data_IF_937568185420
#
_entry.id   IF_937568185420
#
_cell.length_a   1.000
_cell.length_b   1.000
_cell.length_c   1.000
_cell.angle_alpha   90.00
_cell.angle_beta   90.00
_cell.angle_gamma   90.00
#
_symmetry.space_group_name_H-M   'P 1'
#
loop_
_entity.id
_entity.type
_entity.pdbx_description
1 polymer ?
#
# COMPACT_ATOMS: atom_id res chain seq x y z
N UNK A 1 -2.18 -24.50 19.52
CA UNK A 1 -2.20 -23.61 18.26
C UNK A 1 -2.45 -22.20 18.50
N UNK A 2 -1.37 -21.60 19.84
CA UNK A 2 -1.54 -19.79 19.72
C UNK A 2 -0.77 -19.10 19.08
N UNK A 3 -0.38 -19.84 17.86
CA UNK A 3 0.65 -18.75 17.37
C UNK A 3 0.10 -17.89 16.30
N UNK A 4 -0.95 -18.28 15.86
CA UNK A 4 -1.77 -17.33 14.87
C UNK A 4 -2.80 -15.96 15.33
N UNK A 5 -2.69 -15.60 16.71
CA UNK A 5 -2.86 -14.45 17.17
C UNK A 5 -1.63 -13.13 17.39
N UNK A 6 -0.34 -13.26 17.97
CA UNK A 6 0.31 -12.87 18.23
C UNK A 6 0.66 -12.03 16.92
N UNK A 7 1.37 -13.32 16.04
CA UNK A 7 1.45 -12.97 14.84
C UNK A 7 0.41 -12.09 13.98
N UNK A 8 -1.09 -12.25 13.65
CA UNK A 8 -2.17 -11.27 13.16
C UNK A 8 -2.06 -10.19 13.94
N UNK A 9 -1.79 -10.12 15.00
CA UNK A 9 -2.04 -8.75 15.83
C UNK A 9 -0.72 -7.70 15.59
N UNK A 10 0.38 -8.53 15.15
CA UNK A 10 1.56 -7.08 14.81
C UNK A 10 0.88 -7.07 13.39
N UNK A 11 0.36 -7.77 12.34
CA UNK A 11 0.30 -7.46 10.74
C UNK A 11 -0.95 -6.48 10.97
N UNK A 12 -2.03 -6.52 11.49
CA UNK A 12 -3.38 -6.25 11.61
C UNK A 12 -3.29 -4.55 12.10
N UNK A 13 -2.25 -3.99 12.49
CA UNK A 13 -2.50 -2.96 13.35
C UNK A 13 -1.77 -1.62 12.43
N UNK A 14 -1.10 -2.15 11.34
CA UNK A 14 -0.17 -0.54 11.07
C UNK A 14 -0.53 -0.50 8.82
N UNK A 15 -1.14 -1.18 8.16
CA UNK A 15 -1.34 -0.97 7.09
C UNK A 15 -3.38 -1.54 7.40
N UNK A 16 -4.09 -0.01 6.58
CA UNK A 16 -5.25 -0.33 6.35
C UNK A 16 -5.41 -0.43 4.71
N UNK A 17 -6.25 -1.39 4.39
CA UNK A 17 -6.99 -0.89 2.97
C UNK A 17 -8.31 0.03 3.02
N UNK A 18 -8.34 0.71 2.59
CA UNK A 18 -9.09 1.73 2.37
C UNK A 18 -9.79 2.15 1.56
N UNK A 19 -10.73 1.60 0.56
CA UNK A 19 -10.85 1.68 -0.69
C UNK A 19 -11.67 3.28 -1.20
N UNK A 20 -11.47 4.33 -1.58
CA UNK A 20 -12.01 5.54 -1.95
C UNK A 20 -12.16 5.51 -3.13
N UNK A 21 -11.97 4.99 -4.08
CA UNK A 21 -11.98 4.55 -5.98
C UNK A 21 -12.20 6.37 -6.59
N UNK A 22 -12.13 7.17 -5.58
CA UNK A 22 -12.05 8.29 -6.66
C UNK A 22 -11.78 9.82 -5.62
N UNK A 23 -10.86 10.54 -6.02
CA UNK A 23 -10.75 12.24 -5.08
C UNK A 23 -11.69 13.24 -5.37
N UNK A 24 -12.65 13.13 -6.44
CA UNK A 24 -13.84 13.53 -6.60
C UNK A 24 -15.30 13.71 -6.33
N UNK A 25 -15.98 14.24 -5.40
CA UNK A 25 -17.20 14.32 -4.50
C UNK A 25 -18.14 13.58 -5.59
N UNK A 26 -18.00 14.26 -6.93
CA UNK A 26 -18.66 14.63 -7.84
C UNK A 26 -18.79 13.00 -8.34
N UNK A 27 -17.77 12.54 -8.66
CA UNK A 27 -17.35 11.09 -8.94
C UNK A 27 -17.97 10.15 -7.84
N UNK A 28 -17.76 10.40 -6.96
CA UNK A 28 -17.70 9.49 -5.45
C UNK A 28 -19.54 9.15 -6.21
N UNK A 29 -20.18 10.32 -5.57
CA UNK A 29 -21.73 10.60 -5.90
C UNK A 29 -21.68 9.93 -7.17
N UNK A 30 -22.07 10.17 -8.47
CA UNK A 30 -22.16 9.10 -9.96
C UNK A 30 -21.70 7.75 -9.53
N UNK A 31 -20.58 7.39 -9.06
CA UNK A 31 -20.22 5.85 -7.84
C UNK A 31 -21.50 5.43 -7.02
N UNK A 32 -22.31 6.23 -6.59
CA UNK A 32 -23.17 5.48 -5.62
C UNK A 32 -22.66 5.69 -3.66
N UNK A 33 -21.67 6.13 -4.21
CA UNK A 33 -20.92 6.24 -2.74
C UNK A 33 -21.72 7.23 -1.48
N UNK A 34 -21.58 7.01 -0.35
CA UNK A 34 -21.97 7.47 0.73
C UNK A 34 -21.26 8.65 1.61
N UNK A 35 -19.99 8.74 0.91
CA UNK A 35 -19.20 9.54 1.89
C UNK A 35 -18.83 10.30 0.56
N UNK A 36 -17.96 11.42 1.24
CA UNK A 36 -17.20 12.83 0.20
C UNK A 36 -15.84 12.12 0.87
N UNK A 37 -14.87 13.16 0.04
CA UNK A 37 -13.27 13.28 0.13
C UNK A 37 -13.23 13.51 1.58
N UNK A 38 -13.81 14.54 2.29
CA UNK A 38 -13.28 15.30 3.36
C UNK A 38 -13.82 14.29 4.14
N UNK A 39 -15.28 13.33 4.31
CA UNK A 39 -15.17 12.55 5.28
C UNK A 39 -13.64 11.94 5.65
N UNK A 40 -13.56 11.09 4.06
CA UNK A 40 -12.65 10.01 4.07
C UNK A 40 -11.24 10.86 4.85
N UNK A 41 -10.65 11.73 4.12
CA UNK A 41 -9.99 12.31 5.21
C UNK A 41 -9.99 12.70 6.22
N UNK A 42 -10.93 12.97 7.18
CA UNK A 42 -10.88 12.95 8.59
C UNK A 42 -10.78 11.56 9.14
N UNK A 43 -11.66 10.32 8.94
CA UNK A 43 -10.87 8.78 9.25
C UNK A 43 -9.75 8.91 8.75
N UNK A 44 -9.19 9.26 7.59
CA UNK A 44 -7.63 8.96 7.69
C UNK A 44 -6.50 9.91 9.10
N UNK A 45 -7.64 11.05 9.18
CA UNK A 45 -6.72 12.02 10.22
C UNK A 45 -7.01 11.39 11.82
N UNK A 46 -8.41 10.59 12.31
CA UNK A 46 -8.34 10.22 13.50
C UNK A 46 -7.56 8.78 13.33
N UNK A 47 -7.45 8.18 12.33
CA UNK A 47 -6.63 6.71 12.61
C UNK A 47 -5.38 7.21 12.70
N UNK A 48 -4.42 8.32 11.98
CA UNK A 48 -3.53 8.63 11.98
C UNK A 48 -2.82 9.16 13.63
N UNK A 49 -4.22 9.90 13.79
CA UNK A 49 -3.54 10.53 15.30
C UNK A 49 -4.29 9.14 16.28
N UNK A 50 -4.83 8.20 16.52
CA UNK A 50 -4.71 7.06 17.41
C UNK A 50 -3.00 5.69 17.06
N UNK A 51 -3.19 5.85 15.64
CA UNK A 51 -1.66 5.48 15.70
C UNK A 51 -0.75 5.76 14.83
N UNK A 52 0.11 6.75 14.73
CA UNK A 52 1.38 7.69 13.75
C UNK A 52 2.11 6.71 12.79
N UNK A 53 2.15 5.73 13.31
CA UNK A 53 2.66 4.65 12.61
C UNK A 53 2.00 3.68 11.38
N UNK A 54 0.49 4.17 11.02
CA UNK A 54 -0.46 3.77 10.51
C UNK A 54 -0.24 3.65 9.00
N UNK A 55 -0.48 3.28 7.97
CA UNK A 55 0.00 3.09 6.49
C UNK A 55 -1.68 3.29 5.78
N UNK A 56 -1.63 3.75 4.80
CA UNK A 56 -2.66 3.50 3.63
C UNK A 56 -2.45 3.32 2.19
N UNK A 57 -3.33 1.80 2.49
CA UNK A 57 -3.50 1.24 0.83
C UNK A 57 -4.84 1.54 0.10
N UNK A 58 -5.14 1.89 -1.20
CA UNK A 58 -6.17 2.13 -1.67
C UNK A 58 -6.53 1.45 -3.38
N UNK A 59 -7.99 1.40 -3.38
CA UNK A 59 -8.40 1.22 -4.87
C UNK A 59 -8.92 2.64 -5.59
N UNK A 60 -8.70 3.08 -6.97
CA UNK A 60 -9.08 3.49 -7.22
C UNK A 60 -9.57 3.38 -9.19
N UNK A 61 -10.68 3.88 -9.42
CA UNK A 61 -11.43 3.88 -10.41
C UNK A 61 -11.21 5.24 -11.26
N UNK A 62 -10.33 4.86 -12.56
CA UNK A 62 -10.03 5.94 -13.48
C UNK A 62 -11.16 6.01 -14.64
N UNK A 63 -11.32 7.34 -15.45
CA UNK A 63 -11.96 7.49 -16.80
C UNK A 63 -13.34 7.13 -15.97
N UNK A 64 -13.84 6.81 -14.95
CA UNK A 64 -15.57 6.83 -14.83
C UNK A 64 -16.34 7.97 -15.88
N UNK A 65 -17.23 7.46 -16.30
CA UNK A 65 -18.13 8.21 -17.15
C UNK A 65 -18.29 9.56 -16.69
N UNK A 66 -18.17 10.76 -17.45
CA UNK A 66 -18.24 12.14 -16.92
C UNK A 66 -16.76 12.72 -16.06
N UNK A 67 -16.03 11.67 -16.03
CA UNK A 67 -14.91 12.42 -15.35
C UNK A 67 -14.17 13.19 -15.71
N UNK A 68 -14.26 14.87 -15.59
CA UNK A 68 -13.48 15.82 -16.08
C UNK A 68 -12.07 15.56 -15.99
N UNK A 69 -11.17 16.38 -16.30
CA UNK A 69 -9.71 16.73 -15.91
C UNK A 69 -9.82 17.19 -14.38
N UNK A 70 -10.27 18.18 -14.30
CA UNK A 70 -10.28 18.49 -12.78
C UNK A 70 -10.63 17.31 -11.80
N UNK A 71 -11.70 16.83 -12.32
CA UNK A 71 -11.82 15.38 -11.11
C UNK A 71 -10.93 14.46 -11.34
N UNK A 72 -9.86 14.34 -12.11
CA UNK A 72 -8.52 13.16 -11.98
C UNK A 72 -7.89 14.35 -11.34
N UNK A 73 -7.19 15.63 -11.43
CA UNK A 73 -7.01 16.42 -11.04
C UNK A 73 -6.81 16.12 -9.40
N UNK A 74 -8.51 16.35 -9.00
CA UNK A 74 -8.96 15.96 -7.70
C UNK A 74 -8.38 14.67 -6.89
N UNK A 75 -8.52 13.37 -8.04
CA UNK A 75 -7.96 12.32 -7.54
C UNK A 75 -6.62 12.28 -7.29
N UNK A 76 -5.79 12.55 -8.10
CA UNK A 76 -3.76 12.61 -8.36
C UNK A 76 -3.64 13.38 -6.88
N UNK A 77 -4.22 14.69 -6.39
CA UNK A 77 -4.33 15.21 -4.73
C UNK A 77 -4.61 14.85 -3.71
N UNK A 78 -5.66 14.01 -3.89
CA UNK A 78 -5.79 12.97 -2.96
C UNK A 78 -4.88 11.62 -3.01
N UNK A 79 -4.53 11.30 -3.74
CA UNK A 79 -3.41 10.86 -3.81
C UNK A 79 -1.97 10.86 -3.23
N UNK A 80 -1.37 12.29 -3.67
CA UNK A 80 -0.35 12.82 -2.74
C UNK A 80 -0.76 13.20 -1.18
N UNK A 81 -2.06 13.84 -1.07
CA UNK A 81 -2.07 13.97 0.43
C UNK A 81 -2.04 12.83 1.59
N UNK A 82 -2.64 11.69 1.21
CA UNK A 82 -2.52 10.40 2.22
C UNK A 82 -1.72 9.66 2.05
N UNK A 83 -0.95 9.99 0.91
CA UNK A 83 0.55 9.06 0.69
C UNK A 83 0.72 8.07 0.67
N UNK A 84 -0.48 7.49 -0.05
CA UNK A 84 -0.83 5.43 -0.03
C UNK A 84 0.09 4.98 -0.08
N UNK A 85 1.08 3.94 0.49
CA UNK A 85 1.81 3.22 0.21
C UNK A 85 1.70 2.06 -0.69
N UNK A 86 0.52 1.59 -0.57
CA UNK A 86 0.07 0.95 -1.88
C UNK A 86 -1.23 1.39 -2.69
N UNK A 87 -1.36 1.65 -3.79
CA UNK A 87 -2.21 2.65 -4.67
C UNK A 87 -3.29 1.50 -6.05
N UNK A 88 -4.18 0.81 -5.73
CA UNK A 88 -4.31 -0.09 -6.98
C UNK A 88 -5.62 0.58 -8.39
N UNK A 89 -5.09 0.35 -9.06
CA UNK A 89 -5.96 1.16 -10.18
C UNK A 89 -5.96 0.71 -11.27
N UNK A 90 -7.43 1.26 -11.82
CA UNK A 90 -8.36 0.62 -12.47
C UNK A 90 -8.98 1.33 -13.36
N UNK A 91 -9.06 0.87 -15.01
CA UNK A 91 -9.97 2.27 -16.30
C UNK A 91 -11.40 1.80 -15.50
N UNK A 92 -12.03 2.32 -15.53
CA UNK A 92 -13.41 1.48 -15.44
C UNK A 92 -14.05 0.84 -16.14
N UNK A 93 -14.88 -0.35 -16.26
CA UNK A 93 -15.17 -1.38 -16.62
C UNK A 93 -16.60 -1.45 -16.40
N UNK A 94 -17.86 -0.85 -17.71
CA UNK A 94 -19.24 -1.22 -17.28
C UNK A 94 -19.75 -2.32 -16.77
N UNK A 95 -20.40 -2.23 -15.70
CA UNK A 95 -21.28 -3.67 -15.08
C UNK A 95 -22.77 -3.50 -15.73
N UNK A 96 -23.70 -4.60 -16.37
CA UNK A 96 -24.65 -4.89 -16.74
C UNK A 96 -25.53 -3.87 -15.82
N UNK A 97 -26.37 -3.42 -16.08
CA UNK A 97 -27.40 -2.91 -14.93
C UNK A 97 -27.27 -2.02 -14.33
N UNK A 98 -25.99 -1.50 -13.95
CA UNK A 98 -25.95 -0.24 -13.15
C UNK A 98 -26.26 1.25 -14.20
N UNK A 99 -26.55 2.25 -13.87
CA UNK A 99 -26.38 3.48 -14.44
C UNK A 99 -25.31 3.81 -15.20
N UNK A 100 -24.15 3.99 -14.95
CA UNK A 100 -23.36 4.06 -15.58
C UNK A 100 -23.25 3.51 -16.91
N UNK A 101 -23.28 1.91 -16.47
CA UNK A 101 -22.98 1.66 -18.09
C UNK A 101 -23.91 1.77 -19.19
N UNK A 102 -24.78 3.10 -19.06
CA UNK A 102 -25.76 3.62 -20.09
C UNK A 102 -24.96 4.76 -20.05
N UNK A 103 -24.35 5.46 -19.39
CA UNK A 103 -23.21 6.50 -19.58
C UNK A 103 -22.28 6.77 -20.69
N UNK A 104 -22.57 7.68 -21.27
CA UNK A 104 -21.02 7.95 -22.31
C UNK A 104 -19.62 7.42 -21.83
N UNK A 105 -19.07 7.12 -22.07
CA UNK A 105 -17.67 6.27 -21.99
C UNK A 105 -16.77 7.46 -21.82
N UNK A 106 -16.29 7.73 -20.77
CA UNK A 106 -14.71 8.48 -20.88
C UNK A 106 -13.76 7.64 -22.56
N UNK A 107 -13.64 8.40 -23.72
CA UNK A 107 -12.02 7.55 -24.30
C UNK A 107 -11.14 7.24 -23.93
N UNK A 108 -10.96 6.11 -24.45
CA UNK A 108 -10.10 5.26 -24.25
C UNK A 108 -8.82 5.26 -24.05
N UNK A 109 -8.15 6.61 -24.62
CA UNK A 109 -6.83 7.08 -25.27
C UNK A 109 -6.60 7.89 -23.64
N UNK A 110 -7.79 9.08 -23.28
CA UNK A 110 -7.83 9.71 -22.19
C UNK A 110 -7.82 8.84 -21.23
N UNK A 111 -8.67 7.69 -20.99
CA UNK A 111 -8.41 6.47 -19.15
C UNK A 111 -7.03 6.41 -19.80
N UNK A 112 -6.39 5.84 -20.22
CA UNK A 112 -5.28 5.08 -20.43
C UNK A 112 -4.41 5.82 -20.36
N UNK A 113 -4.43 7.34 -20.61
CA UNK A 113 -3.01 7.87 -19.96
C UNK A 113 -2.88 8.70 -19.20
N UNK A 114 -4.74 8.82 -17.92
CA UNK A 114 -4.40 8.64 -16.76
C UNK A 114 -4.60 7.75 -16.02
N UNK A 115 -4.75 6.74 -16.37
CA UNK A 115 -4.13 5.91 -15.47
C UNK A 115 -2.63 5.76 -15.56
N UNK A 116 -2.16 6.00 -16.67
CA UNK A 116 -0.20 5.86 -16.63
C UNK A 116 0.21 7.01 -15.50
N UNK A 117 -0.60 8.27 -15.81
CA UNK A 117 -0.11 9.66 -14.52
C UNK A 117 -0.18 9.06 -13.81
N UNK A 118 -1.35 8.64 -12.80
CA UNK A 118 -1.52 8.10 -11.79
C UNK A 118 -0.90 7.09 -11.40
N UNK A 119 -0.38 5.88 -11.77
CA UNK A 119 0.34 4.59 -11.61
C UNK A 119 1.89 5.44 -11.68
N UNK A 120 2.38 6.29 -12.39
CA UNK A 120 3.38 6.65 -12.13
C UNK A 120 3.69 7.45 -11.02
N UNK A 121 2.67 8.87 -10.64
CA UNK A 121 2.47 9.28 -8.96
C UNK A 121 2.44 8.40 -8.28
N UNK A 122 1.84 7.35 -8.78
CA UNK A 122 1.72 6.48 -6.98
C UNK A 122 3.18 5.51 -6.84
N UNK A 123 3.78 5.03 -8.40
CA UNK A 123 5.10 4.97 -7.82
C UNK A 123 6.14 5.80 -7.44
N UNK A 124 6.44 6.94 -7.98
CA UNK A 124 7.02 7.76 -7.51
C UNK A 124 6.76 8.15 -5.41
N UNK A 125 5.80 8.18 -5.52
CA UNK A 125 5.31 8.21 -3.88
C UNK A 125 5.80 6.80 -2.79
N UNK A 126 5.64 5.21 -3.74
CA UNK A 126 5.74 4.12 -3.01
C UNK A 126 7.30 4.14 -2.86
N UNK A 127 8.38 4.49 -4.15
CA UNK A 127 9.43 4.69 -3.69
C UNK A 127 10.70 5.25 -2.94
N UNK A 128 9.54 6.44 -2.56
CA UNK A 128 9.95 7.64 -1.73
C UNK A 128 9.77 7.00 -0.40
N UNK A 129 8.49 6.38 -0.11
CA UNK A 129 8.48 5.69 1.06
C UNK A 129 9.18 4.29 1.38
N UNK A 130 9.55 3.61 0.65
CA UNK A 130 10.47 2.76 0.91
C UNK A 130 11.74 3.42 1.48
N UNK A 131 12.62 4.24 0.56
CA UNK A 131 13.37 4.79 0.71
C UNK A 131 13.65 5.01 2.23
N UNK A 132 12.28 5.62 3.21
CA UNK A 132 12.25 5.99 4.18
C UNK A 132 12.67 4.98 5.08
N UNK A 133 12.19 3.84 4.80
CA UNK A 133 12.99 2.35 5.37
C UNK A 133 14.38 1.85 5.52
N UNK A 134 15.37 2.41 4.45
CA UNK A 134 16.63 2.12 4.52
C UNK A 134 17.16 2.37 5.75
N UNK A 135 18.11 1.38 6.54
CA UNK A 135 18.49 1.43 7.56
C UNK A 135 17.72 1.65 9.11
N UNK A 136 16.16 1.44 8.78
CA UNK A 136 15.58 1.26 9.55
C UNK A 136 14.99 -0.26 9.74
N UNK A 137 14.73 -0.84 11.29
CA UNK A 137 14.39 -2.57 11.60
C UNK A 137 12.82 -2.26 11.67
N UNK A 138 12.57 -3.35 10.45
CA UNK A 138 11.20 -4.06 10.14
C UNK A 138 11.32 -5.43 11.04
N UNK A 139 9.81 -5.72 11.25
CA UNK A 139 9.26 -6.98 11.86
C UNK A 139 8.82 -8.03 10.68
N UNK A 140 9.96 -8.85 10.42
CA UNK A 140 9.00 -9.46 8.93
C UNK A 140 8.73 -10.91 8.89
N UNK A 141 7.51 -11.38 8.91
CA UNK A 141 7.30 -12.30 8.93
C UNK A 141 7.56 -13.42 7.42
N UNK A 142 8.46 -14.34 7.85
CA UNK A 142 9.07 -14.99 6.89
C UNK A 142 8.52 -16.68 6.59
N UNK A 143 7.45 -16.84 5.27
CA UNK A 143 6.91 -17.03 4.42
C UNK A 143 7.41 -18.53 3.69
N UNK A 144 8.18 -18.46 3.17
CA UNK A 144 8.58 -19.52 2.45
C UNK A 144 10.32 -18.75 2.45
N UNK A 145 11.13 -19.82 1.89
CA UNK A 145 12.43 -19.70 0.93
C UNK A 145 12.32 -19.82 -0.26
N UNK A 146 13.49 -19.39 -0.90
CA UNK A 146 13.58 -18.83 -2.67
C UNK A 146 14.57 -19.26 -3.03
N UNK A 147 14.50 -20.43 -4.08
CA UNK A 147 15.48 -20.82 -4.58
C UNK A 147 16.59 -21.99 -3.71
N UNK A 148 17.90 -21.84 -4.37
CA UNK A 148 18.88 -22.93 -2.78
C UNK A 148 19.58 -22.12 -2.59
N UNK A 149 19.49 -20.97 -2.57
CA UNK A 149 20.95 -19.90 -2.18
C UNK A 149 21.25 -19.48 -0.96
N UNK A 150 20.18 -20.10 0.16
CA UNK A 150 19.72 -19.26 1.30
C UNK A 150 18.24 -18.49 2.05
N UNK A 151 18.11 -18.04 1.07
CA UNK A 151 16.97 -16.51 0.80
C UNK A 151 16.22 -16.76 1.06
N UNK A 152 15.25 -15.92 1.95
CA UNK A 152 14.06 -16.46 2.64
C UNK A 152 13.19 -15.05 2.26
N UNK A 153 11.66 -15.64 1.82
CA UNK A 153 10.86 -14.42 1.37
C UNK A 153 10.09 -14.58 2.71
N UNK A 154 9.94 -12.77 3.29
CA UNK A 154 8.84 -12.63 4.03
C UNK A 154 8.02 -11.50 3.92
N UNK A 155 7.44 -10.66 4.39
CA UNK A 155 6.65 -9.47 4.44
C UNK A 155 6.74 -8.66 5.84
N UNK A 156 6.75 -7.65 5.74
CA UNK A 156 7.33 -6.25 6.99
C UNK A 156 5.67 -5.98 7.30
N UNK A 157 5.37 -5.29 8.32
CA UNK A 157 4.36 -5.15 9.15
C UNK A 157 3.29 -4.39 8.04
N UNK A 158 4.09 -3.52 7.22
CA UNK A 158 3.26 -2.61 5.99
C UNK A 158 3.23 -3.67 4.38
N UNK A 159 3.35 -4.87 4.81
CA UNK A 159 3.00 -5.75 3.98
C UNK A 159 3.78 -6.00 2.56
N UNK A 160 5.24 -4.87 2.87
CA UNK A 160 6.27 -5.17 1.70
C UNK A 160 6.76 -6.36 1.71
N UNK A 161 7.20 -6.70 0.58
CA UNK A 161 8.29 -8.12 0.29
C UNK A 161 9.86 -7.75 0.57
N UNK A 162 9.91 -8.51 1.43
CA UNK A 162 11.82 -8.75 1.81
C UNK A 162 12.30 -9.99 1.63
N UNK A 163 13.22 -10.08 1.65
CA UNK A 163 14.43 -11.03 1.11
C UNK A 163 15.46 -10.26 2.28
N UNK A 164 15.96 -11.85 2.77
CA UNK A 164 16.97 -11.80 4.05
C UNK A 164 17.50 -13.41 3.32
N UNK A 165 18.95 -13.21 3.36
CA UNK A 165 20.42 -14.32 3.22
C UNK A 165 20.02 -15.19 4.82
N UNK A 166 20.12 -16.31 4.80
CA UNK A 166 20.16 -17.27 6.25
C UNK A 166 20.69 -18.28 6.22
N UNK A 167 21.58 -18.79 6.66
CA UNK A 167 22.19 -20.16 6.99
C UNK A 167 20.80 -20.98 8.17
N UNK A 168 20.22 -20.03 9.11
CA UNK A 168 19.11 -20.75 9.58
C UNK A 168 17.99 -20.44 8.63
N UNK A 169 16.79 -22.07 9.44
CA UNK A 169 15.66 -21.76 8.53
C UNK A 169 14.90 -20.95 9.56
N UNK A 170 14.02 -20.35 8.42
CA UNK A 170 13.55 -18.67 8.58
C UNK A 170 11.98 -19.19 8.73
N UNK A 171 11.19 -19.89 8.19
CA UNK A 171 9.93 -20.38 8.14
C UNK A 171 9.01 -19.97 8.75
N UNK A 172 7.99 -19.42 9.19
CA UNK A 172 7.47 -19.24 10.15
C UNK A 172 7.46 -18.71 11.14
N UNK A 173 8.97 -17.50 11.14
CA UNK A 173 9.74 -17.02 11.73
C UNK A 173 9.41 -15.31 11.66
N UNK A 174 8.93 -14.67 12.84
CA UNK A 174 9.19 -12.93 13.01
C UNK A 174 10.71 -12.76 13.44
N UNK A 175 11.54 -12.03 12.78
CA UNK A 175 12.69 -11.68 13.28
C UNK A 175 12.93 -10.34 12.71
N UNK A 176 13.53 -9.45 13.63
CA UNK A 176 14.00 -8.35 12.92
C UNK A 176 14.84 -7.70 12.10
N UNK A 177 14.54 -6.87 10.73
CA UNK A 177 15.26 -7.24 9.91
C UNK A 177 15.85 -5.61 9.75
N UNK A 178 16.71 -5.40 9.93
CA UNK A 178 17.45 -4.16 9.48
C UNK A 178 17.87 -4.02 7.77
N UNK A 179 16.70 -2.60 6.70
CA UNK A 179 16.73 -2.73 5.32
C UNK A 179 17.86 -1.98 4.86
N UNK A 180 18.76 -2.86 4.48
CA UNK A 180 19.59 -1.89 3.69
C UNK A 180 19.52 -1.31 2.30
N UNK A 181 18.63 -2.01 1.36
CA UNK A 181 18.21 -1.58 0.17
C UNK A 181 16.95 -2.29 -0.14
N UNK A 182 16.50 -1.51 -1.76
CA UNK A 182 15.42 -1.75 -2.08
C UNK A 182 15.14 -1.82 -3.34
N UNK A 183 14.08 -2.44 -4.17
CA UNK A 183 13.87 -1.82 -5.27
C UNK A 183 12.62 -1.58 -5.90
N UNK A 184 11.77 -1.72 -6.99
CA UNK A 184 10.67 -1.05 -6.66
C UNK A 184 9.42 -2.41 -6.34
N UNK A 185 9.76 -3.90 -6.14
CA UNK A 185 8.86 -4.72 -5.68
C UNK A 185 9.66 -5.34 -4.15
N UNK A 186 10.59 -5.45 -3.83
CA UNK A 186 11.15 -5.87 -3.22
C UNK A 186 11.85 -4.81 -2.06
N UNK A 187 12.32 -5.42 -0.90
CA UNK A 187 13.65 -4.73 0.31
C UNK A 187 14.34 -5.94 0.29
N UNK A 188 15.57 -5.47 0.73
CA UNK A 188 16.79 -6.60 0.99
C UNK A 188 17.04 -5.68 2.33
N UNK A 189 17.27 -6.98 3.17
CA UNK A 189 17.82 -6.78 4.85
C UNK A 189 18.35 -7.98 5.08
N UNK A 190 19.23 -7.94 6.77
CA UNK A 190 19.73 -8.79 7.33
C UNK A 190 19.07 -8.92 8.63
N UNK A 191 18.81 -10.15 9.40
CA UNK A 191 18.61 -10.13 10.64
C UNK A 191 19.56 -9.46 11.57
N UNK A 192 18.65 -8.80 12.43
CA UNK A 192 19.19 -8.00 13.66
C UNK A 192 19.33 -8.93 14.74
N UNK A 193 20.73 -8.70 14.93
CA UNK A 193 21.13 -10.18 16.32
C UNK A 193 20.87 -8.91 17.21
N UNK A 194 20.29 -8.98 18.56
CA UNK A 194 20.48 -8.35 19.37
C UNK A 194 20.85 -8.97 20.45
N UNK A 195 21.51 -9.93 20.12
CA UNK A 195 22.63 -10.49 21.64
C UNK A 195 24.18 -10.58 21.21
N UNK A 196 24.12 -9.29 21.48
CA UNK A 196 25.63 -8.98 22.42
C UNK A 196 25.83 -7.76 22.50
N UNK A 197 24.65 -6.72 23.34
CA UNK A 197 25.34 -4.93 23.70
C UNK A 197 25.12 -4.60 24.73
N UNK A 198 24.53 -6.14 25.69
CA UNK A 198 24.72 -5.91 27.35
C UNK A 198 25.70 -6.37 28.25
N UNK A 199 26.76 -6.81 27.98
CA UNK A 199 27.93 -7.35 28.75
C UNK A 199 29.45 -7.05 28.45
N UNK A 200 29.37 -5.84 28.55
CA UNK A 200 30.71 -4.95 28.17
C UNK A 200 30.91 -3.22 28.83
N UNK A 201 30.29 -3.42 29.91
CA UNK A 201 30.91 -1.86 31.13
C UNK A 201 31.77 -3.43 32.49
#
# INVERSE_FOLDING_TARGET
PEYSSAASDVYKRQLIHLPVQSGSNKILKNMGRNHSVEDYILIINELKKANPFIKFSSDFIIGYPGETDKDFEETLKLLKEVSFINSYSYIYSPRPGTPAARMKKTDITVAKNRLYIFQKTAEEIKIKYRKRLFNKISSVMFENKIGNKGEFFGRDEYLNSVIVKSDKNLIGRIEKVRIYEGNRNTLFGKIEDFENKDFAA
#
